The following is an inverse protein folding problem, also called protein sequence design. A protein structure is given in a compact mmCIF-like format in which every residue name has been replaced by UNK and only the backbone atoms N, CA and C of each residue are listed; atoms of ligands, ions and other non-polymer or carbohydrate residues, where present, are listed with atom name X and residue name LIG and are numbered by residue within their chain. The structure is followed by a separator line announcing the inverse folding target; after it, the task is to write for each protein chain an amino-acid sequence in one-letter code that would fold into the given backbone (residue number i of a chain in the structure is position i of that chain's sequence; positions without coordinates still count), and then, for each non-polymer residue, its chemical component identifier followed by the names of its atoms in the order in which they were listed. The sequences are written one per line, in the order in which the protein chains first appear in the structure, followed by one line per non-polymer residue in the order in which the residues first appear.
data_IF_865967796997
#
_entry.id   IF_865967796997
#
_cell.length_a   1.000
_cell.length_b   1.000
_cell.length_c   1.000
_cell.angle_alpha   90.00
_cell.angle_beta   90.00
_cell.angle_gamma   90.00
#
_symmetry.space_group_name_H-M   'P 1'
#
loop_
_entity.id
_entity.type
_entity.pdbx_description
1 polymer ?
#
# COMPACT_ATOMS: atom_id res chain seq x y z
N UNK A 1 -10.29 17.96 16.50
CA UNK A 1 -9.07 17.58 17.20
C UNK A 1 -8.83 16.00 16.29
N UNK A 2 -7.90 16.31 15.26
CA UNK A 2 -7.84 14.76 14.61
C UNK A 2 -7.21 13.68 15.38
N UNK A 3 -7.72 12.75 15.57
CA UNK A 3 -7.25 11.25 16.36
C UNK A 3 -6.39 10.67 15.20
N UNK A 4 -6.32 10.79 14.10
CA UNK A 4 -5.44 10.09 13.29
C UNK A 4 -4.67 9.07 13.43
N UNK A 5 -3.55 9.91 14.42
CA UNK A 5 -2.12 9.19 14.86
C UNK A 5 -2.75 7.90 15.60
N UNK A 6 -3.59 8.43 16.67
CA UNK A 6 -4.45 7.47 17.33
C UNK A 6 -4.76 5.95 16.35
N UNK A 7 -4.93 6.63 15.89
CA UNK A 7 -6.28 5.55 15.29
C UNK A 7 -5.36 4.60 14.11
N UNK A 8 -4.54 5.60 13.42
CA UNK A 8 -3.37 4.67 12.78
C UNK A 8 -2.43 3.86 13.56
N UNK A 9 -2.12 3.99 14.99
CA UNK A 9 -1.58 3.20 15.70
C UNK A 9 -2.52 2.37 16.50
N UNK A 10 -3.31 2.05 16.75
CA UNK A 10 -4.42 0.95 16.84
C UNK A 10 -4.47 0.19 15.84
N UNK A 11 -4.43 0.37 14.38
CA UNK A 11 -4.79 -0.47 13.56
C UNK A 11 -3.48 -1.19 12.51
N UNK A 12 -1.93 -0.55 13.19
CA UNK A 12 -0.62 -0.46 12.55
C UNK A 12 -0.33 -2.09 12.74
N UNK A 13 -0.81 -2.76 13.64
CA UNK A 13 -0.31 -4.29 14.05
C UNK A 13 -0.86 -5.11 12.66
N UNK A 14 -2.06 -4.88 12.64
CA UNK A 14 -3.07 -5.42 12.02
C UNK A 14 -2.46 -5.13 10.70
N UNK A 15 -2.71 -3.65 10.01
CA UNK A 15 -2.13 -3.42 8.52
C UNK A 15 -0.40 -4.03 8.11
N UNK A 16 0.64 -4.18 9.25
CA UNK A 16 1.56 -4.56 8.52
C UNK A 16 1.46 -5.92 8.38
N UNK A 17 0.93 -6.62 9.46
CA UNK A 17 0.60 -7.73 9.36
C UNK A 17 0.19 -8.52 7.61
N UNK A 18 -0.82 -7.62 7.46
CA UNK A 18 -1.65 -7.28 6.09
C UNK A 18 -0.58 -7.19 5.12
N UNK A 19 0.21 -6.01 5.05
CA UNK A 19 1.23 -6.28 3.91
C UNK A 19 2.41 -6.83 4.40
N UNK A 20 2.84 -7.52 4.99
CA UNK A 20 4.19 -8.53 5.32
C UNK A 20 3.50 -9.45 4.23
N UNK A 21 2.11 -10.26 4.70
CA UNK A 21 1.43 -11.31 4.29
C UNK A 21 2.13 -11.00 2.05
N UNK A 22 1.36 -9.94 1.93
CA UNK A 22 1.59 -9.61 0.57
C UNK A 22 3.24 -9.87 -0.16
N UNK A 23 3.99 -9.09 1.02
CA UNK A 23 5.36 -9.29 0.57
C UNK A 23 5.91 -10.59 0.37
N UNK A 24 5.09 -11.68 1.14
CA UNK A 24 5.30 -13.14 1.26
C UNK A 24 5.33 -14.14 0.31
N UNK A 25 4.07 -13.42 -0.39
CA UNK A 25 3.42 -14.05 -1.62
C UNK A 25 4.24 -13.48 -2.49
N UNK A 26 5.28 -12.54 -2.58
CA UNK A 26 5.90 -11.89 -3.80
C UNK A 26 5.13 -10.53 -4.29
N UNK A 27 3.49 -10.54 -3.85
CA UNK A 27 3.00 -9.72 -4.66
C UNK A 27 3.20 -7.95 -3.85
N UNK A 28 4.01 -7.94 -2.85
CA UNK A 28 3.98 -5.95 -2.68
C UNK A 28 5.47 -6.05 -2.38
N UNK A 29 6.21 -5.35 -3.22
CA UNK A 29 7.49 -4.92 -3.34
C UNK A 29 7.63 -3.71 -2.73
N UNK A 30 6.92 -2.48 -2.39
CA UNK A 30 7.51 -1.21 -1.53
C UNK A 30 6.49 -0.79 -0.96
N UNK A 31 6.45 -0.69 0.31
CA UNK A 31 5.27 0.65 0.63
C UNK A 31 5.89 1.11 1.69
N UNK A 32 5.12 2.21 1.57
CA UNK A 32 5.58 3.61 2.90
C UNK A 32 5.08 4.24 2.86
N UNK A 33 4.29 5.24 4.10
CA UNK A 33 4.23 6.38 3.66
C UNK A 33 4.71 7.82 3.85
N UNK A 34 4.08 8.91 3.36
CA UNK A 34 4.62 10.14 3.14
C UNK A 34 4.91 10.83 4.75
N UNK A 35 6.80 11.25 4.29
CA UNK A 35 7.00 11.81 5.54
C UNK A 35 6.78 13.39 6.08
N UNK A 36 5.71 13.96 4.80
CA UNK A 36 5.23 15.14 5.11
C UNK A 36 4.23 15.10 4.95
N UNK A 37 3.69 16.76 5.00
CA UNK A 37 1.73 16.47 4.94
C UNK A 37 1.72 16.78 3.72
N UNK A 38 0.31 16.46 3.31
CA UNK A 38 -0.87 15.88 3.57
C UNK A 38 -0.57 14.33 4.25
N UNK A 39 -1.06 13.67 5.29
CA UNK A 39 -0.66 11.93 5.16
C UNK A 39 -1.12 11.23 4.14
N UNK A 40 -0.66 10.15 3.66
CA UNK A 40 -0.87 9.45 2.41
C UNK A 40 0.47 8.35 2.38
N UNK A 41 0.13 7.85 2.10
CA UNK A 41 0.74 6.81 1.16
C UNK A 41 0.88 5.91 0.07
N UNK A 42 1.87 5.31 -0.59
CA UNK A 42 1.71 4.78 -1.35
C UNK A 42 2.95 3.15 -1.53
N UNK A 43 2.23 2.44 -1.99
CA UNK A 43 2.61 0.73 -2.14
C UNK A 43 2.70 0.05 -3.61
N UNK A 44 3.37 -0.34 -3.69
CA UNK A 44 4.14 -0.38 -5.00
C UNK A 44 3.78 -2.32 -5.34
N UNK A 45 3.41 -3.10 -5.81
CA UNK A 45 2.73 -4.32 -6.15
C UNK A 45 3.31 -4.95 -7.54
N UNK A 46 3.78 -6.15 -7.49
CA UNK A 46 4.43 -7.17 -8.37
C UNK A 46 3.27 -8.00 -9.01
N UNK A 47 2.38 -7.73 -9.65
CA UNK A 47 1.11 -8.44 -9.22
C UNK A 47 0.52 -8.83 -10.49
N UNK A 48 -0.16 -10.01 -11.22
CA UNK A 48 -0.67 -10.22 -12.54
C UNK A 48 -1.66 -9.79 -13.00
N UNK A 49 -2.44 -9.10 -12.10
CA UNK A 49 -3.18 -8.12 -12.39
C UNK A 49 -3.80 -7.39 -11.52
N UNK A 50 -4.64 -6.26 -11.80
CA UNK A 50 -5.36 -5.10 -10.62
C UNK A 50 -6.45 -5.94 -10.07
N UNK A 51 -6.82 -6.64 -10.09
CA UNK A 51 -7.87 -7.67 -8.99
C UNK A 51 -7.01 -7.56 -8.08
N UNK A 52 -5.86 -7.98 -7.63
CA UNK A 52 -4.66 -8.45 -6.54
C UNK A 52 -4.54 -7.05 -5.45
N UNK A 53 -4.08 -6.25 -6.42
CA UNK A 53 -3.66 -5.24 -5.22
C UNK A 53 -5.79 -4.75 -5.06
N UNK A 54 -6.26 -4.19 -5.69
CA UNK A 54 -7.70 -3.79 -5.40
C UNK A 54 -8.10 -4.80 -3.82
N UNK A 55 -7.97 -6.34 -4.10
CA UNK A 55 -7.95 -7.18 -3.20
C UNK A 55 -7.40 -7.10 -2.04
N UNK A 56 -6.36 -6.95 -2.09
CA UNK A 56 -5.25 -6.01 -0.86
C UNK A 56 -5.79 -4.77 -0.17
N UNK A 57 -6.16 -3.96 -1.13
CA UNK A 57 -7.01 -2.77 -0.61
C UNK A 57 -8.11 -2.71 0.18
N UNK A 58 -8.96 -3.51 -0.22
CA UNK A 58 -10.26 -3.65 0.62
C UNK A 58 -10.16 -4.38 1.76
N UNK A 59 -9.23 -5.31 1.93
CA UNK A 59 -8.77 -6.30 3.05
C UNK A 59 -7.81 -5.44 4.19
N UNK A 60 -7.23 -4.07 3.39
CA UNK A 60 -6.19 -3.71 4.67
C UNK A 60 -6.92 -3.03 5.96
N UNK A 61 -6.40 -3.38 7.14
CA UNK A 61 -6.77 -2.43 8.14
C UNK A 61 -6.78 -1.27 8.64
N UNK A 62 -6.92 -0.42 7.67
CA UNK A 62 -6.02 0.58 7.49
C UNK A 62 -7.28 1.39 6.21
N UNK A 63 -7.64 0.75 5.84
CA UNK A 63 -8.72 0.38 4.84
C UNK A 63 -10.42 0.36 5.63
N UNK A 64 -10.15 -0.45 6.28
CA UNK A 64 -11.47 -1.21 6.65
C UNK A 64 -12.01 -0.80 8.26
N UNK A 65 -10.61 -0.38 8.60
CA UNK A 65 -10.80 0.90 10.04
C UNK A 65 -11.26 2.11 9.58
N UNK A 66 -11.30 2.54 8.51
CA UNK A 66 -11.63 4.06 8.04
C UNK A 66 -10.57 5.20 8.45
N UNK A 67 -9.52 4.50 8.60
CA UNK A 67 -8.04 5.60 8.28
C UNK A 67 -7.97 6.03 7.27
N UNK A 68 -8.26 5.60 5.96
CA UNK A 68 -7.68 5.24 4.38
C UNK A 68 -9.09 5.55 4.30
N UNK A 69 -9.91 6.86 3.38
CA UNK A 69 -11.08 7.01 2.84
C UNK A 69 -10.65 7.08 1.31
N UNK A 70 -9.69 6.92 0.73
CA UNK A 70 -10.35 6.59 -0.72
C UNK A 70 -8.58 5.75 -0.91
N UNK A 71 -8.40 5.17 -2.20
CA UNK A 71 -7.49 4.84 -2.76
C UNK A 71 -7.38 4.48 -4.05
N UNK A 72 -6.54 4.33 -5.02
CA UNK A 72 -6.49 4.59 -6.65
C UNK A 72 -5.01 3.86 -6.59
N UNK A 73 -5.82 2.90 -8.03
CA UNK A 73 -5.02 1.91 -8.31
C UNK A 73 -4.46 2.41 -9.94
N UNK A 74 -3.15 2.41 -9.79
CA UNK A 74 -2.56 2.83 -11.36
C UNK A 74 -1.55 1.80 -11.74
N UNK A 75 -1.67 1.32 -12.84
CA UNK A 75 -0.59 0.14 -13.57
C UNK A 75 1.12 1.60 -14.04
N UNK A 76 1.90 1.09 -13.28
CA UNK A 76 3.15 1.68 -13.28
C UNK A 76 4.10 0.78 -14.52
N UNK A 77 4.44 1.47 -15.40
CA UNK A 77 5.14 1.04 -16.46
C UNK A 77 6.85 1.32 -16.02
N UNK A 78 7.99 0.80 -15.48
CA UNK A 78 8.59 1.06 -14.98
C UNK A 78 9.87 0.65 -16.26
N UNK A 79 10.74 1.80 -16.76
CA UNK A 79 11.66 1.98 -17.81
C UNK A 79 13.23 2.37 -17.73
N UNK A 80 13.45 2.69 -16.63
CA UNK A 80 14.68 3.23 -15.83
C UNK A 80 14.70 3.23 -14.74
N UNK A 81 16.51 2.65 -14.15
CA UNK A 81 16.53 2.27 -12.98
C UNK A 81 16.57 0.94 -12.97
N UNK A 82 17.43 0.54 -11.86
CA UNK A 82 17.31 -1.08 -11.44
C UNK A 82 16.31 -1.43 -10.78
N UNK A 83 15.23 -2.31 -11.19
CA UNK A 83 14.60 -3.14 -11.02
C UNK A 83 12.99 -2.74 -12.36
N UNK A 84 13.40 -1.84 -13.06
CA UNK A 84 12.82 -1.46 -14.17
C UNK A 84 11.97 -2.74 -14.72
N UNK A 85 11.01 -2.64 -15.12
CA UNK A 85 10.11 -4.26 -15.79
C UNK A 85 10.23 -4.48 -17.47
N UNK A 86 10.19 -3.01 -17.58
CA UNK A 86 10.02 -2.56 -19.43
C UNK A 86 11.58 -1.59 -19.35
N UNK A 87 12.94 -2.05 -19.30
CA UNK A 87 13.67 -0.89 -19.75
C UNK A 87 13.49 -0.54 -21.02
N UNK A 88 14.68 0.69 -21.30
CA UNK A 88 14.61 1.25 -22.44
C UNK A 88 15.99 1.58 -22.46
#
# INVERSE_FOLDING_TARGET
MNDYLERREALRADHLAHARAAVARGELALGGAFADEPPGAVIIFRAPSREVVERFARADPYVTGGLVSGWTVRQWTTVVGEGAMTPL
#
